data_IF_862067622074
#
_entry.id   IF_862067622074
#
_cell.length_a   1.000
_cell.length_b   1.000
_cell.length_c   1.000
_cell.angle_alpha   90.00
_cell.angle_beta   90.00
_cell.angle_gamma   90.00
#
_symmetry.space_group_name_H-M   'P 1'
#
loop_
_entity.id
_entity.type
_entity.pdbx_description
1 polymer ?
#
# COMPACT_ATOMS: atom_id res chain seq x y z
N UNK A 1 4.06 35.96 -7.64
CA UNK A 1 3.74 34.71 -7.58
C UNK A 1 3.94 33.52 -8.47
N UNK A 2 4.98 33.51 -9.31
CA UNK A 2 4.98 32.82 -10.66
C UNK A 2 4.72 31.25 -10.37
N UNK A 3 3.11 31.03 -9.99
CA UNK A 3 3.05 29.95 -10.01
C UNK A 3 2.73 28.87 -11.28
N UNK A 4 4.12 27.73 -10.83
CA UNK A 4 4.47 27.12 -12.62
C UNK A 4 3.08 26.10 -12.33
N UNK A 5 2.15 26.19 -13.42
CA UNK A 5 1.37 25.18 -13.61
C UNK A 5 1.12 24.17 -13.66
N UNK A 6 0.58 22.76 -13.17
CA UNK A 6 0.83 21.60 -12.68
C UNK A 6 1.47 21.17 -14.19
N UNK A 7 2.09 19.82 -14.31
CA UNK A 7 2.06 19.27 -15.11
C UNK A 7 0.79 18.86 -16.20
N UNK A 8 0.59 18.72 -17.22
CA UNK A 8 -0.58 18.12 -17.72
C UNK A 8 -0.32 17.19 -18.94
N UNK A 9 -1.14 15.89 -18.62
CA UNK A 9 -1.10 15.12 -19.84
C UNK A 9 -2.45 14.63 -20.23
N UNK A 10 -3.14 14.16 -21.61
CA UNK A 10 -3.95 13.56 -21.95
C UNK A 10 -3.40 12.20 -22.55
N UNK A 11 -4.20 10.87 -21.83
CA UNK A 11 -3.83 9.58 -22.20
C UNK A 11 -5.11 8.96 -22.67
N UNK A 12 -5.06 8.20 -23.99
CA UNK A 12 -5.98 7.56 -24.51
C UNK A 12 -6.01 6.29 -23.87
N UNK A 13 -6.48 5.28 -23.43
CA UNK A 13 -6.87 4.32 -23.03
C UNK A 13 -7.20 3.13 -24.56
N UNK A 14 -6.23 2.88 -25.21
CA UNK A 14 -6.71 2.24 -26.74
C UNK A 14 -6.73 0.75 -26.57
N UNK A 15 -7.84 0.06 -27.31
CA UNK A 15 -7.85 -1.07 -28.10
C UNK A 15 -7.02 -1.82 -29.31
N UNK A 16 -6.38 -2.70 -28.97
CA UNK A 16 -5.31 -3.01 -29.86
C UNK A 16 -5.18 -2.47 -31.70
N UNK A 17 -6.67 -2.43 -31.60
CA UNK A 17 -7.10 -1.87 -32.70
C UNK A 17 -7.45 -0.63 -33.24
N UNK A 18 -7.27 0.29 -32.20
CA UNK A 18 -7.83 1.72 -32.48
C UNK A 18 -6.94 2.33 -32.53
N UNK A 19 -6.97 4.14 -33.26
CA UNK A 19 -6.14 5.13 -33.90
C UNK A 19 -6.43 6.00 -32.58
N UNK A 20 -4.88 6.13 -32.23
CA UNK A 20 -4.34 7.07 -31.28
C UNK A 20 -4.88 8.62 -31.96
N UNK A 21 -5.57 9.60 -30.97
CA UNK A 21 -5.82 10.85 -31.38
C UNK A 21 -4.54 11.81 -31.50
N UNK A 22 -4.23 13.06 -31.74
CA UNK A 22 -3.20 13.59 -31.99
C UNK A 22 -2.87 14.55 -30.70
N UNK A 23 -2.00 14.17 -30.43
CA UNK A 23 -1.07 14.95 -28.89
C UNK A 23 -1.68 14.38 -27.53
N UNK A 24 -2.52 13.17 -27.52
CA UNK A 24 -2.41 12.21 -26.91
C UNK A 24 -1.77 11.15 -26.95
N UNK A 25 -1.48 10.79 -25.20
CA UNK A 25 -0.36 9.92 -24.97
C UNK A 25 -1.19 8.06 -25.08
N UNK A 26 -0.62 7.79 -25.48
CA UNK A 26 -1.48 6.25 -25.81
C UNK A 26 -1.16 5.50 -24.90
N UNK A 27 -2.20 4.41 -24.38
CA UNK A 27 -1.88 3.05 -23.74
C UNK A 27 -2.69 2.17 -24.16
N UNK A 28 -1.82 0.94 -24.97
CA UNK A 28 -2.91 -0.15 -25.49
C UNK A 28 -3.07 -0.82 -24.33
N UNK A 29 -4.47 -1.35 -24.48
CA UNK A 29 -4.91 -2.99 -23.78
C UNK A 29 -3.99 -3.87 -24.20
N UNK A 30 -3.44 -4.80 -23.64
CA UNK A 30 -2.44 -5.39 -24.37
C UNK A 30 -0.86 -5.22 -24.40
N UNK A 31 -0.87 -4.67 -24.38
CA UNK A 31 0.68 -4.20 -24.62
C UNK A 31 1.18 -3.49 -23.55
N UNK A 32 0.40 -2.32 -23.17
CA UNK A 32 0.92 -1.33 -21.90
C UNK A 32 -0.09 -1.96 -20.95
N UNK A 33 -1.18 -2.34 -20.96
CA UNK A 33 -2.04 -3.18 -19.88
C UNK A 33 -2.20 -4.81 -20.40
N UNK A 34 -1.61 -5.36 -19.35
CA UNK A 34 -1.77 -6.91 -19.86
C UNK A 34 -2.93 -7.49 -18.70
N UNK A 35 -3.44 -7.94 -18.94
CA UNK A 35 -4.21 -8.73 -18.08
C UNK A 35 -3.52 -10.00 -17.59
N UNK A 36 -3.56 -11.16 -16.38
CA UNK A 36 -3.39 -12.06 -15.92
C UNK A 36 -4.76 -12.61 -15.80
N UNK A 37 -4.79 -13.65 -17.27
CA UNK A 37 -6.08 -14.95 -17.50
C UNK A 37 -6.11 -15.90 -16.19
N UNK A 38 -5.30 -15.84 -15.64
CA UNK A 38 -4.79 -17.05 -14.50
C UNK A 38 -5.39 -16.39 -13.33
N UNK A 39 -4.90 -15.45 -12.96
CA UNK A 39 -5.13 -14.36 -11.97
C UNK A 39 -6.76 -14.06 -11.85
N UNK A 40 -7.18 -13.47 -13.51
CA UNK A 40 -8.74 -13.23 -13.61
C UNK A 40 -9.45 -14.30 -13.22
N UNK A 41 -8.95 -16.15 -13.20
CA UNK A 41 -9.45 -17.15 -13.55
C UNK A 41 -10.07 -17.72 -12.24
N UNK A 42 -9.10 -16.96 -10.93
CA UNK A 42 -9.56 -16.83 -9.22
C UNK A 42 -11.04 -16.22 -9.14
N UNK A 43 -10.98 -15.14 -10.16
CA UNK A 43 -12.27 -14.29 -10.01
C UNK A 43 -13.46 -14.66 -10.54
N UNK A 44 -13.50 -15.59 -11.41
CA UNK A 44 -14.50 -16.41 -11.98
C UNK A 44 -15.40 -17.04 -12.05
N UNK A 45 -15.51 -17.53 -11.09
CA UNK A 45 -16.07 -18.72 -10.48
C UNK A 45 -17.25 -18.64 -9.80
N UNK A 46 -17.72 -17.13 -10.33
CA UNK A 46 -18.83 -16.12 -9.56
C UNK A 46 -19.49 -15.68 -10.62
N UNK A 47 -21.23 -15.85 -10.52
CA UNK A 47 -22.22 -16.08 -11.00
C UNK A 47 -22.62 -13.74 -11.03
N UNK A 48 -21.56 -12.93 -10.42
CA UNK A 48 -21.74 -12.09 -9.86
C UNK A 48 -20.17 -11.53 -11.29
N UNK A 49 -20.08 -11.97 -11.87
CA UNK A 49 -18.32 -11.24 -12.98
C UNK A 49 -19.17 -10.59 -13.91
N UNK A 50 -19.60 -9.34 -14.12
CA UNK A 50 -19.74 -8.52 -14.65
C UNK A 50 -18.75 -7.51 -15.42
N UNK A 51 -19.16 -6.91 -17.11
CA UNK A 51 -18.21 -6.10 -18.00
C UNK A 51 -18.11 -5.28 -16.46
N UNK A 52 -18.74 -4.68 -15.89
CA UNK A 52 -17.84 -3.54 -14.96
C UNK A 52 -16.95 -3.71 -14.04
N UNK A 53 -17.20 -4.88 -13.28
CA UNK A 53 -16.12 -5.66 -12.88
C UNK A 53 -14.96 -5.55 -13.40
N UNK A 54 -14.24 -5.81 -14.56
CA UNK A 54 -13.72 -5.46 -15.68
C UNK A 54 -13.11 -4.43 -15.42
N UNK A 55 -13.81 -3.30 -15.88
CA UNK A 55 -13.91 -1.96 -16.40
C UNK A 55 -12.92 -1.78 -15.30
N UNK A 56 -13.24 -1.98 -13.93
CA UNK A 56 -12.88 -1.35 -12.54
C UNK A 56 -11.29 -2.01 -12.80
N UNK A 57 -10.81 -2.45 -13.24
CA UNK A 57 -9.35 -3.66 -13.15
C UNK A 57 -8.48 -2.51 -14.47
N UNK A 58 -9.36 -2.19 -15.25
CA UNK A 58 -9.09 -1.54 -16.69
C UNK A 58 -8.80 -0.34 -16.02
N UNK A 59 -9.73 0.66 -15.24
CA UNK A 59 -9.24 2.18 -14.71
C UNK A 59 -8.45 1.75 -13.69
N UNK A 60 -8.51 0.84 -12.77
CA UNK A 60 -7.25 0.90 -11.70
C UNK A 60 -5.61 0.65 -12.66
N UNK A 61 -5.85 -0.15 -13.81
CA UNK A 61 -4.29 -0.01 -14.60
C UNK A 61 -3.71 1.13 -15.27
N UNK A 62 -5.27 1.83 -15.85
CA UNK A 62 -5.09 2.63 -16.50
C UNK A 62 -4.44 4.70 -15.92
N UNK A 63 -4.79 4.46 -14.17
CA UNK A 63 -4.07 5.22 -13.12
C UNK A 63 -3.04 4.69 -13.17
N UNK A 64 -2.66 3.43 -12.06
CA UNK A 64 -1.24 3.29 -12.50
C UNK A 64 -0.46 3.70 -13.87
N UNK A 65 -0.79 3.56 -15.34
CA UNK A 65 0.06 4.00 -15.90
C UNK A 65 0.18 5.53 -16.24
N UNK A 66 -1.08 6.11 -16.32
CA UNK A 66 -0.71 7.69 -15.80
C UNK A 66 0.26 8.20 -14.54
N UNK A 67 -0.18 7.45 -13.74
CA UNK A 67 0.73 8.28 -12.30
C UNK A 67 2.17 8.11 -12.24
N UNK A 68 2.55 6.62 -13.63
CA UNK A 68 4.01 6.53 -13.56
C UNK A 68 4.97 7.05 -14.74
N UNK A 69 3.40 7.47 -15.84
CA UNK A 69 4.01 7.87 -17.13
C UNK A 69 4.33 9.46 -16.47
N UNK A 70 4.03 10.39 -15.90
CA UNK A 70 4.04 11.70 -15.73
C UNK A 70 5.10 12.28 -14.51
N UNK A 71 6.52 11.86 -14.70
CA UNK A 71 7.47 12.47 -13.23
C UNK A 71 6.71 13.87 -12.77
N UNK A 72 6.73 13.65 -11.44
CA UNK A 72 6.50 14.69 -10.30
C UNK A 72 7.44 15.77 -10.45
N UNK A 73 7.04 16.88 -9.76
CA UNK A 73 8.02 18.00 -9.85
C UNK A 73 8.97 18.28 -9.02
N UNK A 74 9.63 18.55 -8.82
CA UNK A 74 10.60 18.84 -7.60
C UNK A 74 9.91 20.57 -6.38
N UNK A 75 9.26 20.98 -7.52
CA UNK A 75 8.48 22.07 -6.71
C UNK A 75 7.59 22.35 -7.26
N UNK A 76 6.99 21.21 -7.91
CA UNK A 76 4.71 21.57 -7.78
C UNK A 76 4.49 20.01 -7.78
N UNK A 77 3.99 19.20 -7.02
CA UNK A 77 3.67 18.04 -6.50
C UNK A 77 2.73 17.84 -7.19
N UNK A 78 1.79 18.77 -7.61
CA UNK A 78 0.39 18.33 -8.26
C UNK A 78 0.30 18.21 -9.86
N UNK A 79 0.11 17.48 -10.54
CA UNK A 79 -0.31 16.94 -11.95
C UNK A 79 -1.78 17.25 -12.49
N UNK A 80 -1.57 17.43 -13.34
CA UNK A 80 -3.06 17.17 -13.97
C UNK A 80 -3.37 15.68 -15.35
N UNK A 81 -4.18 14.81 -15.29
CA UNK A 81 -4.24 14.07 -16.01
C UNK A 81 -6.49 13.99 -16.62
N UNK A 82 -5.99 13.72 -18.29
CA UNK A 82 -6.82 13.73 -18.85
C UNK A 82 -7.22 12.27 -18.87
N UNK A 83 -7.70 11.34 -18.61
CA UNK A 83 -8.16 10.19 -19.11
C UNK A 83 -9.08 9.75 -19.84
N UNK A 84 -8.92 9.13 -20.93
CA UNK A 84 -10.33 8.92 -21.91
C UNK A 84 -10.15 7.14 -21.74
N UNK A 85 -10.82 6.93 -21.37
CA UNK A 85 -11.61 5.49 -20.92
C UNK A 85 -12.68 4.67 -21.72
N UNK A 86 -12.59 3.48 -22.40
CA UNK A 86 -12.78 2.62 -23.02
C UNK A 86 -14.06 1.74 -21.88
N UNK A 87 -15.04 1.95 -21.70
CA UNK A 87 -15.60 0.88 -20.88
C UNK A 87 -17.44 0.68 -20.82
N UNK A 88 -17.78 -0.40 -20.68
CA UNK A 88 -18.63 -1.07 -21.48
C UNK A 88 -20.15 -0.75 -20.77
N UNK A 89 -19.90 -0.03 -19.47
CA UNK A 89 -21.61 1.05 -19.73
C UNK A 89 -21.03 2.11 -19.42
N UNK A 90 -21.49 3.54 -20.88
CA UNK A 90 -20.67 4.44 -20.61
C UNK A 90 -22.20 5.31 -19.47
N UNK A 91 -23.06 5.09 -19.71
CA UNK A 91 -24.14 5.74 -18.89
C UNK A 91 -23.91 5.72 -16.96
N UNK A 92 -23.53 4.76 -16.86
CA UNK A 92 -22.98 4.31 -15.19
C UNK A 92 -21.80 5.03 -14.90
N UNK A 93 -20.84 4.62 -15.91
CA UNK A 93 -19.45 5.24 -15.29
C UNK A 93 -19.23 6.84 -15.72
N UNK A 94 -20.29 7.23 -16.72
CA UNK A 94 -20.08 9.03 -16.71
C UNK A 94 -20.89 9.38 -15.87
N UNK A 95 -22.35 8.80 -15.14
CA UNK A 95 -23.08 9.09 -14.26
C UNK A 95 -22.24 9.97 -13.26
N UNK A 96 -22.95 11.11 -12.54
CA UNK A 96 -22.35 12.05 -11.50
C UNK A 96 -21.61 11.75 -10.35
N UNK A 97 -22.55 10.45 -9.96
CA UNK A 97 -22.24 10.16 -8.33
C UNK A 97 -20.37 8.98 -8.75
N UNK A 98 -20.65 8.27 -9.78
CA UNK A 98 -19.82 7.11 -10.39
C UNK A 98 -18.33 8.26 -10.21
N UNK A 99 -18.58 9.29 -11.39
CA UNK A 99 -17.64 9.89 -11.57
C UNK A 99 -16.82 10.63 -10.57
N UNK A 100 -17.36 11.34 -9.81
CA UNK A 100 -17.83 12.33 -8.74
C UNK A 100 -16.69 11.34 -7.53
N UNK A 101 -17.16 10.10 -7.50
CA UNK A 101 -16.96 9.50 -6.56
C UNK A 101 -15.08 8.76 -6.85
N UNK A 102 -14.71 8.48 -7.95
CA UNK A 102 -13.98 8.23 -8.75
C UNK A 102 -12.57 8.93 -8.49
N UNK A 103 -12.78 10.11 -9.06
CA UNK A 103 -12.28 11.12 -8.89
C UNK A 103 -11.87 11.89 -7.52
N UNK A 104 -12.52 12.39 -6.62
CA UNK A 104 -12.74 12.60 -5.26
C UNK A 104 -11.78 11.37 -4.72
N UNK A 105 -11.56 10.38 -4.62
CA UNK A 105 -10.53 9.04 -4.18
C UNK A 105 -9.40 9.53 -4.89
N UNK A 106 -9.32 9.08 -5.80
CA UNK A 106 -8.12 9.62 -6.99
C UNK A 106 -7.00 11.33 -6.54
N UNK A 107 -7.80 12.11 -6.26
CA UNK A 107 -7.22 13.37 -6.01
C UNK A 107 -6.97 13.41 -4.64
N UNK A 108 -7.55 13.27 -3.58
CA UNK A 108 -7.41 12.64 -2.25
C UNK A 108 -5.90 11.76 -2.25
N UNK A 109 -6.05 10.32 -2.85
CA UNK A 109 -4.81 9.51 -2.73
C UNK A 109 -3.60 9.77 -3.50
N UNK A 110 -3.78 10.84 -4.66
CA UNK A 110 -2.67 11.35 -5.54
C UNK A 110 -1.99 12.17 -5.54
N UNK A 111 -2.94 13.10 -4.79
CA UNK A 111 -2.35 14.51 -4.46
C UNK A 111 -2.71 15.50 -6.27
N UNK A 112 -2.90 14.81 -7.10
CA UNK A 112 -3.35 15.47 -8.66
C UNK A 112 -4.50 15.64 -8.84
N UNK A 113 -4.54 16.32 -9.87
CA UNK A 113 -6.36 16.56 -10.55
C UNK A 113 -6.78 15.65 -11.56
N UNK A 114 -7.68 14.34 -11.74
CA UNK A 114 -7.99 13.54 -12.14
C UNK A 114 -9.43 14.00 -12.69
N UNK A 115 -9.38 13.91 -14.30
CA UNK A 115 -10.51 14.04 -15.15
C UNK A 115 -10.75 12.41 -16.07
N UNK A 116 -11.89 12.37 -16.08
CA UNK A 116 -12.27 11.19 -16.83
C UNK A 116 -13.36 10.85 -18.05
N UNK A 117 -13.12 10.75 -19.41
CA UNK A 117 -13.98 10.73 -20.30
C UNK A 117 -14.14 9.38 -20.93
N UNK A 118 -15.18 8.68 -20.44
CA UNK A 118 -15.88 7.56 -20.80
C UNK A 118 -16.41 7.32 -22.53
N UNK A 119 -16.04 6.55 -23.15
CA UNK A 119 -16.31 6.10 -24.40
C UNK A 119 -16.54 4.59 -24.53
N UNK A 120 -17.61 4.58 -25.46
CA UNK A 120 -18.10 2.71 -25.60
C UNK A 120 -16.67 2.08 -26.10
N UNK A 121 -16.78 1.19 -25.07
CA UNK A 121 -15.89 0.22 -25.61
C UNK A 121 -16.73 -1.46 -26.78
N UNK A 122 -15.89 -1.71 -27.61
CA UNK A 122 -16.00 -2.75 -28.82
C UNK A 122 -16.11 -4.28 -28.66
N UNK A 123 -14.85 -4.11 -28.06
CA UNK A 123 -14.23 -5.68 -27.57
C UNK A 123 -15.33 -5.99 -26.06
N UNK A 124 -15.96 -7.29 -26.03
CA UNK A 124 -16.69 -7.75 -25.06
C UNK A 124 -15.11 -8.13 -23.74
N UNK A 125 -15.39 -7.82 -22.65
CA UNK A 125 -15.38 -7.84 -21.28
C UNK A 125 -14.77 -9.94 -21.90
N UNK A 126 -12.86 -9.66 -21.42
CA UNK A 126 -12.54 -11.22 -21.51
C UNK A 126 -12.98 -11.77 -19.94
N UNK A 127 -14.05 -12.89 -20.14
CA UNK A 127 -14.25 -14.16 -19.32
C UNK A 127 -13.22 -14.24 -18.75
N UNK A 128 -13.12 -14.51 -17.63
CA UNK A 128 -12.15 -15.62 -17.26
C UNK A 128 -12.32 -16.67 -17.26
N UNK A 129 -11.06 -17.93 -17.34
CA UNK A 129 -11.53 -19.42 -17.86
C UNK A 129 -11.98 -19.53 -16.57
N UNK A 130 -13.18 -20.72 -16.49
CA UNK A 130 -14.21 -21.05 -15.41
C UNK A 130 -13.08 -22.41 -14.81
N UNK A 131 -12.35 -21.25 -13.09
CA UNK A 131 -11.94 -21.78 -11.85
C UNK A 131 -12.41 -23.00 -11.79
N UNK A 132 -11.48 -23.77 -10.98
CA UNK A 132 -12.19 -25.29 -10.06
C UNK A 132 -12.55 -24.86 -8.40
N UNK A 133 -11.54 -23.21 -8.10
CA UNK A 133 -11.47 -22.57 -6.95
C UNK A 133 -13.30 -22.61 -6.28
N UNK A 134 -13.59 -23.71 -5.85
CA UNK A 134 -14.67 -23.46 -4.46
C UNK A 134 -14.78 -22.14 -3.45
N UNK A 135 -15.15 -21.51 -3.35
CA UNK A 135 -15.32 -20.31 -2.45
C UNK A 135 -16.20 -20.57 -1.23
N UNK A 136 -15.70 -20.64 -0.16
CA UNK A 136 -16.82 -20.82 0.65
C UNK A 136 -18.16 -19.48 0.68
N UNK A 137 -19.63 -20.24 0.62
CA UNK A 137 -20.44 -19.34 0.11
C UNK A 137 -20.80 -18.48 1.82
N UNK A 138 -20.14 -18.13 2.99
CA UNK A 138 -20.14 -17.88 4.02
C UNK A 138 -18.43 -16.58 4.39
N UNK A 139 -18.31 -16.02 3.48
CA UNK A 139 -17.54 -15.41 3.43
C UNK A 139 -17.46 -14.26 4.26
N UNK A 140 -16.78 -14.10 5.49
CA UNK A 140 -17.22 -12.44 6.01
C UNK A 140 -16.33 -11.59 5.99
N UNK A 141 -15.27 -11.76 5.07
CA UNK A 141 -14.18 -10.54 4.90
C UNK A 141 -12.89 -11.20 3.65
N UNK A 142 -12.55 -10.29 3.05
CA UNK A 142 -11.09 -10.31 2.56
C UNK A 142 -10.06 -9.77 3.40
N UNK A 143 -9.05 -9.97 3.23
CA UNK A 143 -7.58 -9.25 3.75
C UNK A 143 -6.99 -9.64 2.82
N UNK A 144 -6.31 -7.53 2.34
CA UNK A 144 -4.61 -7.68 1.57
C UNK A 144 -3.52 -8.42 2.26
N UNK A 145 -3.27 -9.47 1.43
CA UNK A 145 -2.28 -10.35 2.11
C UNK A 145 -0.94 -10.30 1.26
N UNK A 146 0.11 -9.68 1.65
CA UNK A 146 1.17 -9.62 1.13
C UNK A 146 2.26 -10.12 1.50
N UNK A 147 2.50 -11.33 2.30
CA UNK A 147 3.62 -12.18 2.97
C UNK A 147 4.23 -10.96 4.03
N UNK A 148 3.87 -9.77 4.54
CA UNK A 148 4.60 -9.09 5.22
C UNK A 148 3.73 -9.19 6.35
N UNK A 149 5.33 -8.86 7.52
CA UNK A 149 4.81 -8.95 9.07
C UNK A 149 3.53 -8.82 9.25
N UNK A 150 2.75 -7.31 9.04
CA UNK A 150 1.56 -6.95 9.74
C UNK A 150 0.55 -7.49 8.88
N UNK A 151 0.54 -8.03 7.48
CA UNK A 151 -0.30 -8.87 6.76
C UNK A 151 -1.02 -10.09 7.46
N UNK A 152 0.49 -11.10 7.72
CA UNK A 152 0.87 -12.23 8.43
C UNK A 152 0.01 -12.09 9.56
N UNK A 153 0.76 -11.32 10.69
CA UNK A 153 0.03 -11.27 11.76
C UNK A 153 -0.95 -10.82 11.90
N UNK A 154 -2.00 -9.65 10.89
CA UNK A 154 -3.29 -9.89 11.48
C UNK A 154 -4.34 -10.68 11.01
N UNK A 155 -3.64 -11.28 9.50
CA UNK A 155 -4.96 -12.41 9.11
C UNK A 155 -4.65 -13.86 9.77
N UNK A 156 -3.45 -14.02 10.37
CA UNK A 156 -3.60 -14.89 11.60
C UNK A 156 -4.55 -14.46 13.10
N UNK A 157 -4.38 -13.43 13.37
CA UNK A 157 -5.35 -13.22 14.35
C UNK A 157 -6.26 -12.65 13.87
N UNK A 158 -7.02 -12.77 12.99
CA UNK A 158 -8.73 -12.87 12.45
C UNK A 158 -8.66 -13.56 12.08
N UNK A 159 -8.20 -15.09 11.75
CA UNK A 159 -8.35 -16.37 11.40
C UNK A 159 -8.73 -17.04 12.47
N UNK A 160 -8.47 -16.41 14.36
CA UNK A 160 -9.33 -17.29 15.19
C UNK A 160 -10.27 -16.74 15.55
N UNK A 161 -10.51 -15.80 14.87
CA UNK A 161 -12.37 -15.01 15.10
C UNK A 161 -12.78 -15.51 13.93
N UNK A 162 -12.86 -15.16 12.49
CA UNK A 162 -13.52 -15.53 11.73
C UNK A 162 -13.17 -16.80 10.98
N UNK A 163 -12.22 -17.59 11.49
CA UNK A 163 -11.78 -19.21 10.88
C UNK A 163 -11.92 -19.21 9.17
N UNK A 164 -12.50 -19.92 8.90
CA UNK A 164 -12.11 -20.42 7.44
C UNK A 164 -13.62 -18.88 6.55
N UNK A 165 -14.17 -18.44 7.00
CA UNK A 165 -14.68 -17.30 6.56
C UNK A 165 -13.75 -15.47 6.52
N UNK A 166 -12.24 -15.75 6.69
CA UNK A 166 -11.34 -15.26 6.30
C UNK A 166 -11.00 -15.53 4.87
N UNK A 167 -10.93 -14.73 4.16
CA UNK A 167 -10.34 -15.08 2.88
C UNK A 167 -9.29 -13.85 2.46
N UNK A 168 -7.68 -14.96 2.41
CA UNK A 168 -6.14 -14.20 1.95
C UNK A 168 -6.20 -13.89 0.78
N UNK A 169 -6.29 -12.74 0.37
CA UNK A 169 -6.47 -11.81 -0.89
C UNK A 169 -4.78 -11.57 -0.73
N UNK A 170 -3.94 -12.53 -2.33
CA UNK A 170 -2.50 -12.38 -2.47
C UNK A 170 -2.64 -10.70 -3.09
N UNK A 171 -1.73 -9.85 -2.62
CA UNK A 171 -1.29 -8.83 -3.72
C UNK A 171 0.43 -8.64 -3.28
N UNK A 172 0.61 -9.44 -4.38
CA UNK A 172 2.04 -9.22 -4.48
C UNK A 172 2.77 -9.95 -5.75
N UNK A 173 3.51 -9.80 -6.47
CA UNK A 173 4.02 -9.64 -8.23
C UNK A 173 5.04 -11.45 -7.96
N UNK A 174 4.81 -12.15 -6.96
CA UNK A 174 5.31 -13.94 -7.19
C UNK A 174 5.06 -14.78 -6.35
N UNK A 175 4.56 -15.51 -7.83
CA UNK A 175 3.69 -17.02 -7.29
C UNK A 175 4.66 -18.12 -7.32
N UNK A 176 6.35 -17.87 -7.05
CA UNK A 176 7.25 -18.59 -6.87
C UNK A 176 7.66 -20.01 -6.07
N UNK A 177 7.24 -19.16 -4.43
CA UNK A 177 7.86 -19.44 -3.57
C UNK A 177 6.74 -20.04 -3.05
N UNK A 178 5.10 -20.15 -3.47
CA UNK A 178 4.51 -20.73 -2.30
C UNK A 178 4.29 -22.54 -3.56
N UNK A 179 4.16 -23.42 -2.45
CA UNK A 179 3.83 -24.60 -2.51
C UNK A 179 2.51 -24.87 -2.89
N UNK A 180 2.49 -25.50 -4.13
CA UNK A 180 1.14 -26.20 -4.32
C UNK A 180 -0.38 -26.50 -3.60
N UNK A 181 0.40 -26.74 -2.43
CA UNK A 181 -0.88 -27.10 -1.30
C UNK A 181 -1.39 -26.25 -0.72
N UNK A 182 -0.21 -24.65 -0.58
CA UNK A 182 -0.27 -23.40 -0.33
C UNK A 182 -1.72 -22.86 -0.85
N UNK A 183 -0.94 -22.82 -2.33
CA UNK A 183 -1.66 -21.91 -3.65
C UNK A 183 -3.46 -22.60 -3.60
N UNK A 184 -3.74 -23.86 -3.46
CA UNK A 184 -5.14 -24.04 -3.38
C UNK A 184 -5.81 -23.51 -2.08
N UNK A 185 -5.05 -23.20 -0.65
CA UNK A 185 -5.96 -22.44 0.02
C UNK A 185 -5.67 -20.80 -0.12
N UNK A 186 -5.42 -20.53 -0.57
CA UNK A 186 -5.33 -18.89 -0.85
C UNK A 186 -6.61 -18.88 -2.08
N UNK A 187 -7.58 -18.49 -1.74
CA UNK A 187 -8.46 -18.41 -2.84
C UNK A 187 -8.15 -17.02 -3.77
N UNK A 188 -7.37 -16.57 -3.67
CA UNK A 188 -7.08 -15.41 -4.62
C UNK A 188 -5.67 -14.88 -4.49
N UNK A 189 -4.68 -15.40 -5.42
CA UNK A 189 -3.58 -15.58 -5.85
C UNK A 189 -2.62 -14.02 -6.23
N UNK A 190 -3.33 -13.37 -7.08
CA UNK A 190 -2.74 -12.56 -7.81
C UNK A 190 -3.41 -11.48 -8.11
N UNK A 191 -2.35 -9.78 -8.56
CA UNK A 191 -2.68 -8.61 -8.98
C UNK A 191 -3.11 -9.02 -10.35
N UNK A 192 -3.99 -8.85 -11.57
CA UNK A 192 -4.95 -9.64 -12.46
C UNK A 192 -4.20 -8.46 -13.51
N UNK A 193 -3.68 -7.88 -13.69
CA UNK A 193 -3.14 -6.84 -14.48
C UNK A 193 -1.54 -6.47 -14.36
N UNK A 194 -0.41 -6.88 -15.27
CA UNK A 194 0.49 -5.45 -15.30
C UNK A 194 0.66 -4.03 -16.30
N UNK A 195 1.50 -3.20 -15.58
CA UNK A 195 1.23 -1.88 -16.50
C UNK A 195 3.03 -2.18 -16.81
N UNK A 196 2.98 -1.83 -18.12
CA UNK A 196 4.24 -1.71 -18.86
C UNK A 196 4.22 0.08 -19.49
N UNK A 197 5.55 1.09 -18.79
CA UNK A 197 5.90 1.92 -19.77
C UNK A 197 6.78 1.25 -21.06
N UNK A 198 6.62 2.21 -21.88
CA UNK A 198 7.90 2.38 -22.86
C UNK A 198 8.96 2.62 -22.85
N UNK A 199 9.10 3.68 -21.69
CA UNK A 199 10.33 4.25 -21.13
C UNK A 199 10.01 3.99 -19.79
N UNK A 200 10.78 2.89 -19.00
CA UNK A 200 10.64 2.60 -17.76
C UNK A 200 11.36 3.62 -17.01
N UNK A 201 13.10 4.04 -17.34
CA UNK A 201 14.06 4.51 -16.42
C UNK A 201 13.62 5.65 -15.74
N UNK A 202 12.46 6.58 -17.24
CA UNK A 202 11.93 7.89 -16.91
C UNK A 202 10.74 7.85 -15.35
N UNK A 203 10.40 6.54 -15.10
CA UNK A 203 9.11 5.96 -14.45
C UNK A 203 8.95 7.07 -13.12
N UNK A 204 8.01 7.77 -12.82
CA UNK A 204 7.33 7.89 -11.75
C UNK A 204 7.69 7.04 -10.30
N UNK A 205 7.97 7.59 -9.74
CA UNK A 205 8.64 6.59 -8.19
C UNK A 205 8.02 6.18 -7.11
N UNK A 206 7.24 7.28 -6.77
CA UNK A 206 6.66 7.58 -5.74
C UNK A 206 5.08 6.77 -5.43
N UNK A 207 4.86 5.95 -6.48
CA UNK A 207 3.61 4.98 -6.28
C UNK A 207 2.68 5.16 -6.02
N UNK A 208 2.35 6.73 -5.85
CA UNK A 208 1.16 6.96 -5.07
C UNK A 208 -0.45 6.15 -5.56
N UNK A 209 -0.91 6.19 -6.68
CA UNK A 209 -1.47 4.92 -7.18
C UNK A 209 -1.75 4.08 -6.62
N UNK A 210 -0.86 3.25 -6.57
CA UNK A 210 -0.91 1.92 -5.91
C UNK A 210 -1.89 1.80 -4.69
N UNK A 211 -2.18 2.52 -3.80
CA UNK A 211 -3.15 2.61 -2.75
C UNK A 211 -4.78 2.09 -3.24
N UNK A 212 -5.03 2.60 -4.68
CA UNK A 212 -5.93 2.75 -5.60
C UNK A 212 -6.35 1.30 -5.99
N UNK A 213 -5.19 1.08 -6.67
CA UNK A 213 -4.72 -0.29 -7.09
C UNK A 213 -5.74 -1.38 -5.99
N UNK A 214 -4.70 -1.70 -4.94
CA UNK A 214 -4.81 -2.61 -4.03
C UNK A 214 -6.52 -2.55 -3.42
N UNK A 215 -7.14 -1.23 -2.67
CA UNK A 215 -8.44 -1.13 -2.89
C UNK A 215 -9.22 -1.63 -4.14
N UNK A 216 -9.06 -1.63 -4.97
CA UNK A 216 -9.99 -1.81 -6.15
C UNK A 216 -10.27 -3.52 -5.75
N UNK A 217 -8.85 -3.90 -6.35
CA UNK A 217 -8.57 -5.36 -6.54
C UNK A 217 -9.46 -5.89 -4.74
N UNK A 218 -8.98 -5.46 -3.69
CA UNK A 218 -10.04 -5.53 -2.08
C UNK A 218 -11.53 -5.54 -2.71
N UNK A 219 -12.07 -4.78 -3.39
CA UNK A 219 -13.29 -4.52 -3.70
C UNK A 219 -14.01 -5.69 -4.26
N UNK A 220 -13.09 -5.41 -5.54
CA UNK A 220 -13.60 -6.27 -6.39
C UNK A 220 -13.75 -8.04 -6.17
N UNK A 221 -13.05 -8.56 -5.35
CA UNK A 221 -12.73 -10.15 -4.65
C UNK A 221 -13.74 -9.57 -3.45
N UNK A 222 -13.94 -8.80 -2.50
CA UNK A 222 -14.99 -8.81 -1.49
C UNK A 222 -16.11 -8.88 -2.33
N UNK A 223 -16.71 -8.29 -3.64
CA UNK A 223 -18.38 -8.04 -4.39
C UNK A 223 -17.99 -9.62 -4.90
N UNK A 224 -17.28 -10.42 -5.62
CA UNK A 224 -17.33 -11.42 -5.78
C UNK A 224 -17.76 -12.45 -5.21
N UNK A 225 -17.27 -12.82 -4.05
CA UNK A 225 -17.50 -13.69 -3.26
C UNK A 225 -18.50 -13.34 -1.57
N UNK A 226 -19.16 -12.13 -2.13
CA UNK A 226 -19.84 -11.26 -1.19
C UNK A 226 -20.08 -11.23 0.14
N UNK A 227 -18.30 -11.15 0.47
CA UNK A 227 -18.16 -10.42 1.45
C UNK A 227 -18.09 -9.18 1.76
N UNK A 228 -19.08 -8.55 3.56
CA UNK A 228 -19.20 -7.14 3.56
C UNK A 228 -17.76 -6.79 3.93
N UNK A 229 -16.71 -6.81 4.33
CA UNK A 229 -15.30 -6.36 4.17
C UNK A 229 -13.97 -6.84 4.05
N UNK A 230 -13.42 -5.84 3.20
CA UNK A 230 -11.91 -6.18 3.43
C UNK A 230 -11.37 -5.50 4.67
N UNK A 231 -10.42 -6.50 5.27
CA UNK A 231 -9.48 -6.32 6.23
C UNK A 231 -8.00 -5.44 5.83
N UNK A 232 -7.50 -4.40 6.40
CA UNK A 232 -6.34 -3.45 5.77
C UNK A 232 -5.56 -3.61 6.75
N UNK A 233 -4.50 -4.62 6.93
CA UNK A 233 -3.85 -4.98 8.10
C UNK A 233 -2.34 -4.27 8.59
N UNK A 234 -2.62 -2.90 7.87
CA UNK A 234 -1.47 -1.93 8.63
C UNK A 234 -1.66 -1.43 9.99
N UNK A 235 -0.55 -1.54 10.57
CA UNK A 235 -0.73 -0.54 11.77
C UNK A 235 -0.72 0.77 11.97
N UNK A 236 -1.20 1.43 12.93
CA UNK A 236 -0.92 3.22 13.00
C UNK A 236 0.41 3.85 12.37
N UNK A 237 1.13 3.43 12.88
CA UNK A 237 2.57 4.00 12.42
C UNK A 237 2.78 3.92 10.82
N UNK A 238 1.84 2.90 9.76
CA UNK A 238 1.87 2.54 8.45
C UNK A 238 0.85 3.46 8.40
N UNK A 239 -0.45 3.20 8.97
CA UNK A 239 -1.52 4.14 8.79
C UNK A 239 -1.29 5.32 8.41
N UNK A 240 -0.87 5.79 9.86
CA UNK A 240 -1.38 7.76 10.06
C UNK A 240 0.05 8.25 9.79
N UNK A 241 1.38 7.99 9.76
CA UNK A 241 2.20 8.41 10.17
C UNK A 241 2.58 9.44 8.64
N UNK A 242 2.51 8.30 7.58
CA UNK A 242 2.77 9.24 6.44
C UNK A 242 1.99 10.32 5.96
N UNK A 243 0.73 10.82 6.86
CA UNK A 243 -0.25 11.80 6.70
C UNK A 243 0.46 12.67 7.49
N UNK A 244 0.67 12.54 8.96
CA UNK A 244 0.99 13.28 9.80
C UNK A 244 2.39 14.24 9.85
N UNK A 245 3.58 12.99 9.15
CA UNK A 245 4.70 13.53 8.76
C UNK A 245 4.94 13.76 7.29
N UNK A 246 4.49 14.90 6.61
CA UNK A 246 4.83 14.45 5.05
C UNK A 246 6.32 14.91 5.00
N UNK A 247 6.87 13.89 3.75
CA UNK A 247 8.54 14.16 3.36
C UNK A 247 8.80 15.53 3.04
N UNK A 248 9.45 15.87 3.40
CA UNK A 248 9.46 18.48 2.80
C UNK A 248 8.31 18.27 2.34
N UNK A 249 8.23 18.69 0.68
CA UNK A 249 7.28 19.52 0.15
C UNK A 249 6.66 18.29 -0.61
N UNK A 250 6.25 17.16 -0.12
CA UNK A 250 5.49 16.42 -0.85
C UNK A 250 3.96 15.97 0.13
N UNK A 251 3.05 15.82 -0.73
CA UNK A 251 2.13 16.12 -0.49
C UNK A 251 1.78 14.62 0.60
N UNK A 252 0.87 14.64 1.41
CA UNK A 252 0.21 13.77 2.39
C UNK A 252 0.21 12.19 2.04
N UNK A 253 0.20 10.85 2.85
CA UNK A 253 0.55 9.38 1.72
C UNK A 253 -0.94 8.62 2.55
N UNK A 254 -1.96 9.03 1.60
CA UNK A 254 -3.07 8.45 2.34
C UNK A 254 -3.49 6.96 1.87
N UNK A 255 -2.27 6.03 1.43
CA UNK A 255 -2.53 4.78 0.58
C UNK A 255 -3.19 3.93 1.67
N UNK A 256 -2.87 3.83 3.43
CA UNK A 256 -3.72 3.00 3.60
C UNK A 256 -3.80 3.63 4.82
N UNK A 257 -5.04 4.91 4.06
CA UNK A 257 -5.65 5.94 5.68
C UNK A 257 -6.73 5.65 5.35
N UNK A 258 -7.28 5.51 6.25
CA UNK A 258 -9.43 5.42 6.86
C UNK A 258 -10.00 6.59 5.90
N UNK A 259 -9.79 7.69 6.09
CA UNK A 259 -10.13 8.75 5.01
C UNK A 259 -10.29 8.27 3.13
N UNK A 260 -9.28 7.73 3.19
CA UNK A 260 -8.94 7.49 1.55
C UNK A 260 -9.82 6.57 1.32
N UNK A 261 -10.13 5.11 2.31
CA UNK A 261 -10.43 4.01 2.31
C UNK A 261 -12.32 4.33 2.14
N UNK A 262 -12.55 5.02 2.82
CA UNK A 262 -13.95 6.00 2.93
C UNK A 262 -14.35 6.77 1.63
N UNK A 263 -13.48 7.36 0.93
CA UNK A 263 -13.76 7.88 -0.27
C UNK A 263 -14.27 6.10 -1.46
N UNK A 264 -13.19 5.26 -1.33
CA UNK A 264 -13.42 3.94 -1.97
C UNK A 264 -15.04 3.30 -1.99
N UNK A 265 -15.24 3.00 -0.50
CA UNK A 265 -16.16 2.50 -0.35
C UNK A 265 -17.61 3.39 -0.79
N UNK A 266 -17.59 4.47 -1.47
CA UNK A 266 -18.80 5.50 -1.77
C UNK A 266 -18.43 5.61 -3.23
N UNK A 267 -17.20 4.90 -3.77
CA UNK A 267 -17.31 4.41 -5.23
C UNK A 267 -17.60 3.40 -5.48
N UNK A 268 -17.07 2.39 -4.52
CA UNK A 268 -18.02 0.91 -5.27
C UNK A 268 -19.40 1.19 -4.82
N UNK A 269 -19.72 1.48 -4.04
CA UNK A 269 -21.41 1.48 -3.57
C UNK A 269 -21.96 2.22 -4.70
N UNK A 270 -21.61 3.30 -5.75
CA UNK A 270 -21.73 3.83 -6.87
C UNK A 270 -21.53 3.21 -7.72
N UNK A 271 -20.92 2.61 -8.07
CA UNK A 271 -20.14 1.67 -9.53
C UNK A 271 -20.83 0.63 -9.69
N UNK A 272 -21.18 -0.42 -8.48
CA UNK A 272 -21.20 -1.83 -7.96
C UNK A 272 -22.50 -1.81 -7.59
N UNK A 273 -23.56 -0.92 -6.71
CA UNK A 273 -24.23 -0.84 -5.83
C UNK A 273 -24.20 -1.62 -4.90
N UNK A 274 -23.09 -2.36 -4.33
CA UNK A 274 -22.52 -2.92 -3.56
C UNK A 274 -21.83 -2.28 -2.10
N UNK A 275 -22.43 -2.48 -0.69
CA UNK A 275 -22.14 -1.98 0.14
C UNK A 275 -21.35 -3.20 0.74
N UNK A 276 -20.06 -2.14 1.15
CA UNK A 276 -18.80 -2.79 2.24
C UNK A 276 -17.85 -1.75 2.84
N UNK A 277 -16.96 -2.52 3.91
CA UNK A 277 -16.61 -1.82 4.51
C UNK A 277 -15.11 -1.91 4.68
N UNK A 278 -14.09 -0.86 4.67
CA UNK A 278 -12.75 -1.15 4.56
C UNK A 278 -12.13 -0.86 6.37
N UNK A 279 -11.83 -2.03 6.79
CA UNK A 279 -11.73 -2.04 8.24
C UNK A 279 -9.89 -2.08 8.29
N UNK A 280 -9.71 -1.86 9.69
CA UNK A 280 -7.98 -1.38 9.98
C UNK A 280 -8.23 -2.36 11.68
N UNK A 281 -8.22 -3.32 11.82
CA UNK A 281 -8.05 -3.81 13.23
C UNK A 281 -6.96 -3.33 14.11
N UNK A 282 -6.38 -2.88 13.47
CA UNK A 282 -4.52 -2.84 14.28
C UNK A 282 -4.62 -1.31 14.04
N UNK A 283 -5.55 0.13 13.89
CA UNK A 283 -5.27 1.23 13.63
C UNK A 283 -4.66 1.78 14.36
N UNK A 284 -4.71 1.88 15.96
CA UNK A 284 -4.85 2.18 16.83
C UNK A 284 -3.32 1.41 17.93
N UNK A 285 -2.67 0.33 16.87
CA UNK A 285 -1.77 -0.37 17.34
C UNK A 285 -0.59 -0.29 16.90
N UNK A 286 0.69 0.32 17.86
CA UNK A 286 2.21 -0.30 17.08
C UNK A 286 2.14 -1.67 16.39
N UNK A 287 2.79 -1.32 15.41
CA UNK A 287 3.40 -2.78 14.80
C UNK A 287 4.43 -4.10 15.70
N UNK A 288 4.34 -3.26 16.68
CA UNK A 288 5.27 -3.99 17.96
C UNK A 288 4.22 -4.78 18.45
N UNK A 289 2.94 -3.81 19.07
CA UNK A 289 2.10 -4.85 19.97
C UNK A 289 1.21 -5.80 19.21
N UNK A 290 0.99 -5.61 17.74
CA UNK A 290 0.55 -6.49 17.37
C UNK A 290 1.45 -8.04 16.70
N UNK A 291 2.54 -7.24 16.32
CA UNK A 291 3.93 -8.66 16.51
C UNK A 291 3.81 -9.46 17.88
N UNK A 292 3.83 -8.95 19.26
CA UNK A 292 3.78 -9.95 20.39
C UNK A 292 1.96 -10.25 20.66
N UNK A 293 1.21 -9.95 20.42
CA UNK A 293 0.14 -10.48 20.58
C UNK A 293 -0.53 -11.30 19.31
N UNK A 294 0.65 -11.39 17.86
CA UNK A 294 0.36 -12.27 17.18
C UNK A 294 1.07 -13.72 18.01
N UNK A 295 2.11 -13.53 18.42
CA UNK A 295 3.34 -14.58 18.85
C UNK A 295 2.12 -15.28 20.34
N UNK A 296 1.98 -14.10 20.71
CA UNK A 296 1.27 -14.81 22.07
C UNK A 296 0.13 -15.75 22.08
N UNK A 297 -0.43 -15.26 20.98
CA UNK A 297 -2.08 -16.03 20.59
C UNK A 297 -1.56 -17.07 19.43
N UNK A 298 -0.64 -17.27 18.95
CA UNK A 298 -0.66 -18.03 17.85
C UNK A 298 0.31 -19.22 18.16
N UNK A 299 1.68 -18.88 19.36
CA UNK A 299 2.52 -19.70 19.75
C UNK A 299 3.67 -19.10 19.26
N UNK A 300 5.13 -19.89 19.70
CA UNK A 300 6.60 -19.09 19.38
C UNK A 300 6.85 -20.37 18.14
N UNK A 301 6.37 -21.18 17.57
CA UNK A 301 6.67 -21.57 16.21
C UNK A 301 6.18 -20.96 15.32
N UNK A 302 5.54 -19.86 15.40
CA UNK A 302 4.95 -18.98 14.22
C UNK A 302 5.93 -18.39 13.49
N UNK A 303 5.92 -18.55 12.02
CA UNK A 303 7.02 -18.20 11.27
C UNK A 303 6.85 -16.77 10.80
N UNK A 304 6.96 -15.88 12.06
CA UNK A 304 6.87 -14.20 11.39
C UNK A 304 8.27 -13.73 11.20
N UNK A 305 9.24 -14.81 11.22
CA UNK A 305 10.73 -14.18 10.81
C UNK A 305 11.21 -14.07 9.43
N UNK A 306 10.63 -15.25 8.68
CA UNK A 306 10.54 -15.41 7.24
C UNK A 306 9.99 -14.22 6.35
N UNK A 307 8.63 -13.79 6.99
CA UNK A 307 8.49 -12.69 6.42
C UNK A 307 9.26 -11.40 6.25
N UNK A 308 8.62 -10.45 5.09
CA UNK A 308 9.55 -9.56 4.18
C UNK A 308 8.90 -8.55 4.65
N UNK A 309 9.05 -7.39 5.19
CA UNK A 309 9.04 -5.54 5.28
C UNK A 309 10.14 -5.08 4.39
N UNK A 310 11.07 -5.40 3.65
CA UNK A 310 11.97 -4.70 2.96
C UNK A 310 11.58 -4.49 1.63
N UNK A 311 11.50 -3.45 1.29
CA UNK A 311 10.61 -2.88 -0.07
C UNK A 311 11.81 -3.00 -1.40
N UNK A 312 12.55 -3.10 -1.07
CA UNK A 312 14.41 -3.28 -1.86
C UNK A 312 14.18 -4.32 -3.01
N UNK A 313 15.03 -3.95 -3.77
CA UNK A 313 15.12 -5.30 -5.07
C UNK A 313 15.52 -6.21 -4.77
N UNK A 314 15.52 -7.04 -5.01
CA UNK A 314 17.03 -8.76 -4.99
C UNK A 314 18.19 -8.09 -5.24
N UNK A 315 18.72 -6.77 -6.36
CA UNK A 315 19.93 -6.57 -7.19
C UNK A 315 20.22 -5.08 -6.17
N UNK A 316 19.33 -4.63 -5.00
CA UNK A 316 19.87 -3.45 -4.02
C UNK A 316 20.22 -4.26 -2.97
N UNK A 317 19.73 -5.72 -2.79
CA UNK A 317 20.14 -6.47 -1.11
C UNK A 317 20.21 -7.47 -1.02
N UNK A 318 21.32 -7.76 -2.08
CA UNK A 318 21.63 -9.14 -2.44
C UNK A 318 23.18 -9.21 -1.84
N UNK A 319 23.14 -9.93 -1.12
CA UNK A 319 24.78 -10.68 -0.05
C UNK A 319 24.63 -11.98 -0.39
N UNK A 320 26.14 -12.32 -0.95
CA UNK A 320 26.60 -13.50 -1.37
C UNK A 320 25.20 -14.71 -2.30
N UNK A 321 24.59 -13.63 -2.99
CA UNK A 321 23.70 -14.75 -3.89
C UNK A 321 22.19 -14.56 -3.30
N UNK A 322 22.21 -14.29 -2.13
CA UNK A 322 20.66 -14.30 -1.19
C UNK A 322 20.39 -13.35 -1.30
N UNK A 323 19.20 -13.01 -1.36
CA UNK A 323 18.51 -11.53 -1.24
C UNK A 323 17.80 -11.43 0.20
N UNK A 324 18.27 -10.32 1.19
CA UNK A 324 18.37 -10.20 2.69
C UNK A 324 17.75 -9.19 2.17
N UNK A 325 16.96 -8.53 3.96
CA UNK A 325 16.02 -7.40 3.96
C UNK A 325 17.15 -6.16 4.18
N UNK A 326 16.92 -4.82 3.73
CA UNK A 326 18.25 -4.16 3.81
C UNK A 326 18.56 -3.49 5.47
N UNK A 327 17.26 -3.89 6.00
CA UNK A 327 17.68 -3.29 7.47
C UNK A 327 17.78 -1.99 8.02
N UNK A 328 17.66 -0.99 6.81
CA UNK A 328 18.12 0.47 7.28
C UNK A 328 16.48 1.50 6.33
N UNK A 329 16.30 0.82 5.77
CA UNK A 329 14.86 1.68 5.02
C UNK A 329 13.74 1.57 6.16
N UNK A 330 12.58 2.76 5.75
CA UNK A 330 11.26 3.15 6.71
C UNK A 330 10.97 1.90 7.21
N UNK A 331 10.60 0.46 6.48
CA UNK A 331 9.85 -0.63 6.71
C UNK A 331 10.54 -1.37 7.33
N UNK A 332 12.08 -1.67 7.05
CA UNK A 332 12.62 -2.28 7.86
C UNK A 332 13.07 -1.28 9.12
N UNK A 333 13.12 -0.32 9.44
CA UNK A 333 13.37 0.44 10.79
C UNK A 333 11.78 0.25 11.68
N UNK A 334 11.15 0.05 11.38
CA UNK A 334 9.89 -0.25 11.18
C UNK A 334 9.56 -1.82 12.09
N UNK A 335 10.36 -2.90 11.14
CA UNK A 335 10.25 -4.32 11.54
C UNK A 335 11.55 -4.17 12.86
N UNK A 336 12.27 -3.62 12.80
CA UNK A 336 13.52 -3.80 13.98
C UNK A 336 12.77 -3.23 15.11
N UNK A 337 12.23 -2.12 15.17
CA UNK A 337 11.61 -1.37 16.44
C UNK A 337 10.80 -2.68 16.79
N UNK A 338 9.69 -2.87 15.97
CA UNK A 338 8.68 -4.04 16.29
C UNK A 338 8.69 -4.99 17.23
N UNK A 339 10.36 -5.71 16.19
CA UNK A 339 10.77 -6.61 16.84
C UNK A 339 11.29 -6.56 18.23
N UNK A 340 12.37 -5.80 18.39
CA UNK A 340 12.79 -5.20 19.91
C UNK A 340 11.45 -4.81 20.66
N UNK A 341 10.57 -4.00 20.37
CA UNK A 341 9.42 -3.73 21.09
C UNK A 341 8.78 -5.00 21.36
N UNK A 342 8.64 -6.09 20.69
CA UNK A 342 7.94 -7.48 21.04
C UNK A 342 8.64 -8.78 21.95
N UNK A 343 9.69 -7.68 22.31
CA UNK A 343 10.73 -8.94 22.90
C UNK A 343 11.29 -9.98 22.20
N UNK A 344 11.51 -9.60 20.77
CA UNK A 344 11.76 -10.95 20.36
C UNK A 344 13.46 -10.47 19.41
N UNK A 345 13.76 -11.84 18.82
CA UNK A 345 15.27 -11.13 18.39
C UNK A 345 14.81 -12.08 16.82
N UNK A 346 15.97 -11.16 15.98
CA UNK A 346 16.14 -11.95 15.02
C UNK A 346 17.70 -11.57 14.55
N UNK A 347 18.20 -13.02 13.92
CA UNK A 347 19.86 -12.93 13.08
C UNK A 347 20.28 -12.02 12.51
N UNK A 348 21.24 -11.32 12.41
CA UNK A 348 22.11 -9.91 11.64
C UNK A 348 21.89 -10.68 10.17
N UNK A 349 22.27 -11.74 9.81
CA UNK A 349 21.94 -12.28 8.83
C UNK A 349 21.19 -12.00 7.92
N UNK A 350 19.54 -11.39 8.64
CA UNK A 350 18.73 -11.68 7.86
C UNK A 350 18.85 -10.41 7.12
N UNK A 351 19.68 -9.60 7.33
CA UNK A 351 19.53 -7.87 6.81
C UNK A 351 21.28 -7.98 6.34
N UNK A 352 21.08 -7.02 5.10
CA UNK A 352 22.27 -6.57 4.84
C UNK A 352 22.87 -5.29 5.68
N UNK A 353 22.59 -4.57 6.58
CA UNK A 353 22.96 -3.78 7.39
C UNK A 353 23.01 -4.59 8.54
N UNK A 354 23.54 -5.84 9.21
CA UNK A 354 23.66 -6.32 10.19
C UNK A 354 24.20 -5.90 11.43
N UNK A 355 24.51 -5.13 11.50
CA UNK A 355 24.90 -3.94 12.92
C UNK A 355 24.37 -2.49 12.53
N UNK A 356 23.31 -2.21 13.61
CA UNK A 356 23.08 -0.64 13.85
C UNK A 356 24.00 0.27 14.39
N UNK A 357 24.68 -0.65 15.59
CA UNK A 357 25.53 -0.19 16.58
C UNK A 357 27.02 0.63 15.74
N UNK A 358 27.09 -0.14 14.73
CA UNK A 358 28.24 0.33 13.75
C UNK A 358 28.78 1.82 13.78
N UNK A 359 30.14 2.35 13.67
CA UNK A 359 30.06 3.42 14.33
C UNK A 359 29.61 4.75 12.81
N UNK A 360 29.42 3.99 11.52
CA UNK A 360 29.93 4.36 9.94
C UNK A 360 28.29 2.98 9.90
N UNK A 361 27.85 4.20 8.57
CA UNK A 361 26.67 3.29 7.75
C UNK A 361 27.21 2.17 7.18
N UNK A 362 28.52 2.66 6.38
CA UNK A 362 28.91 1.33 5.81
C UNK A 362 29.81 0.01 6.45
N UNK A 363 29.96 0.44 7.72
CA UNK A 363 30.71 -0.98 8.81
C UNK A 363 29.45 -1.46 9.19
N UNK A 364 28.36 -0.84 9.22
CA UNK A 364 27.22 -1.88 9.70
C UNK A 364 26.51 -3.17 8.53
N UNK A 365 27.07 -2.71 7.32
CA UNK A 365 26.97 -3.54 6.30
C UNK A 365 27.35 -5.17 6.54
N UNK A 366 26.85 -5.97 5.65
CA UNK A 366 27.28 -7.23 5.63
C UNK A 366 28.94 -7.29 5.19
N UNK A 367 29.88 -7.85 5.50
CA UNK A 367 31.13 -7.96 5.20
C UNK A 367 31.10 -8.34 3.39
N UNK A 368 30.46 -9.12 3.00
CA UNK A 368 30.68 -9.08 1.44
C UNK A 368 29.78 -8.08 0.85
N UNK A 369 28.79 -7.25 1.38
CA UNK A 369 27.68 -6.05 0.77
C UNK A 369 28.97 -5.06 -0.19
N UNK A 370 29.00 -4.97 -1.44
CA UNK A 370 29.56 -3.47 -1.78
C UNK A 370 28.79 -2.77 -2.64
N UNK A 371 27.30 -2.90 -2.56
CA UNK A 371 26.61 -2.24 -3.97
C UNK A 371 26.05 -0.42 -3.19
N UNK A 372 27.04 0.05 -2.21
CA UNK A 372 26.92 1.28 -1.61
C UNK A 372 25.67 1.98 -2.39
N UNK A 373 25.15 2.67 -2.38
CA UNK A 373 24.37 3.75 -3.27
C UNK A 373 24.09 5.22 -2.53
N UNK A 374 23.97 6.51 -2.63
CA UNK A 374 23.33 7.79 -2.07
C UNK A 374 22.43 7.17 -2.10
N UNK A 375 21.13 6.68 -2.82
CA UNK A 375 19.76 6.73 -2.41
C UNK A 375 19.31 5.54 -1.51
N UNK A 376 20.42 4.34 -1.40
CA UNK A 376 20.17 3.59 -0.44
C UNK A 376 20.60 4.12 1.47
N UNK A 377 21.70 5.04 0.96
CA UNK A 377 21.96 6.08 2.58
C UNK A 377 20.87 7.09 2.40
N UNK A 378 20.52 7.73 1.77
CA UNK A 378 19.22 8.57 1.78
C UNK A 378 17.64 8.07 2.15
N UNK A 379 17.97 6.58 1.44
CA UNK A 379 16.56 5.98 2.36
C UNK A 379 16.41 5.81 3.60
N UNK A 380 18.19 5.25 4.01
CA UNK A 380 18.05 4.85 5.58
C UNK A 380 17.83 6.34 6.79
N UNK A 381 18.67 7.58 6.21
CA UNK A 381 18.56 8.62 6.78
C UNK A 381 16.71 8.89 6.85
N UNK A 382 16.09 9.17 6.07
CA UNK A 382 14.57 9.14 5.79
C UNK A 382 13.85 8.57 6.80
N UNK A 383 14.47 7.27 6.86
CA UNK A 383 13.67 5.78 7.66
C UNK A 383 14.07 6.21 9.37
N UNK A 384 15.11 6.56 9.71
CA UNK A 384 15.13 6.85 11.19
C UNK A 384 14.92 8.03 11.57
N UNK A 385 14.93 9.17 10.66
CA UNK A 385 14.29 10.38 11.08
C UNK A 385 12.75 10.48 11.08
N UNK A 386 12.33 9.44 10.08
CA UNK A 386 10.98 9.51 10.50
C UNK A 386 9.90 9.15 11.71
N UNK A 387 10.82 8.25 11.93
CA UNK A 387 10.49 7.42 12.89
C UNK A 387 11.09 8.33 14.46
N UNK A 388 11.93 8.88 14.17
CA UNK A 388 12.60 10.00 15.23
C UNK A 388 11.17 11.37 15.48
N UNK A 389 11.28 12.07 14.16
CA UNK A 389 9.98 12.69 14.39
C UNK A 389 8.62 12.48 14.56
N UNK A 390 8.46 11.16 14.71
CA UNK A 390 7.29 10.60 15.19
C UNK A 390 7.02 10.46 16.72
N UNK A 391 8.39 10.02 17.22
CA UNK A 391 8.19 10.25 18.69
C UNK A 391 8.25 11.29 18.92
N UNK A 392 8.61 12.16 18.91
CA UNK A 392 8.44 13.71 19.29
C UNK A 392 7.63 14.58 18.75
N UNK A 393 6.57 13.98 17.79
CA UNK A 393 5.76 14.78 17.19
C UNK A 393 4.67 15.93 18.34
N UNK A 394 5.15 14.87 19.32
CA UNK A 394 3.48 15.21 20.63
C UNK A 394 4.57 16.75 20.86
N UNK A 395 5.52 16.95 21.11
CA UNK A 395 6.30 17.77 21.12
C UNK A 395 6.42 19.15 20.70
N UNK A 396 6.21 18.93 19.46
CA UNK A 396 6.00 20.02 18.34
C UNK A 396 4.92 21.20 18.43
N UNK A 397 5.35 22.10 18.51
CA UNK A 397 4.61 23.51 18.91
C UNK A 397 3.26 23.59 18.09
N UNK A 398 3.20 22.25 16.76
CA UNK A 398 1.94 22.73 15.65
C UNK A 398 1.36 21.36 15.79
N UNK A 399 1.46 20.74 16.95
CA UNK A 399 1.01 19.48 17.41
C UNK A 399 -0.84 19.02 17.35
N UNK A 400 -1.25 20.13 18.20
CA UNK A 400 -2.54 20.52 18.73
C UNK A 400 -2.96 21.13 17.32
N UNK A 401 -2.70 21.80 16.29
CA UNK A 401 -3.14 22.19 15.12
C UNK A 401 -3.32 21.11 14.51
N UNK A 402 -2.07 19.75 13.93
CA UNK A 402 -2.49 18.99 13.49
C UNK A 402 -3.27 17.62 13.91
N UNK A 403 -3.38 17.79 14.92
CA UNK A 403 -4.25 16.94 16.03
C UNK A 403 -5.89 17.02 15.50
N UNK A 404 -5.82 18.33 15.94
CA UNK A 404 -7.21 19.03 15.57
C UNK A 404 -7.95 18.73 13.90
N UNK A 405 -6.97 18.80 13.13
CA UNK A 405 -7.36 18.65 11.90
C UNK A 405 -7.75 16.93 11.58
N UNK A 406 -6.63 16.57 12.10
CA UNK A 406 -6.42 14.69 11.77
C UNK A 406 -7.70 14.07 12.22
N UNK A 407 -7.79 14.14 14.01
CA UNK A 407 -8.83 13.74 14.70
C UNK A 407 -10.41 14.16 13.18
N UNK A 408 -11.08 15.39 13.06
CA UNK A 408 -11.53 15.28 12.64
C UNK A 408 -12.45 15.02 11.27
N UNK A 409 -11.30 14.08 10.25
CA UNK A 409 -10.70 13.90 9.22
C UNK A 409 -11.49 12.01 9.43
N UNK A 410 -10.31 11.68 10.66
CA UNK A 410 -10.53 10.31 11.29
C UNK A 410 -11.93 10.37 11.68
N UNK A 411 -12.21 11.14 12.51
CA UNK A 411 -13.67 10.84 13.26
C UNK A 411 -14.78 9.97 12.43
N UNK A 412 -14.62 11.37 10.92
CA UNK A 412 -15.80 11.15 10.36
C UNK A 412 -15.52 10.28 9.37
N UNK A 413 -14.32 9.19 9.24
CA UNK A 413 -13.71 8.44 8.31
C UNK A 413 -14.66 7.18 8.98
N UNK A 414 -14.42 6.67 10.04
CA UNK A 414 -14.27 5.89 10.93
C UNK A 414 -16.11 5.76 11.43
N UNK A 415 -16.51 7.17 11.39
CA UNK A 415 -17.89 6.89 12.04
C UNK A 415 -17.73 6.87 14.14
N UNK A 416 -16.75 7.62 14.33
CA UNK A 416 -15.87 7.30 16.12
C UNK A 416 -16.23 9.00 16.62
N UNK A 417 -16.19 8.99 17.69
CA UNK A 417 -16.60 10.20 18.22
C UNK A 417 -14.79 10.74 18.39
N UNK A 418 -14.82 12.28 17.61
CA UNK A 418 -13.49 13.09 18.06
C UNK A 418 -12.87 12.98 19.23
N UNK A 419 -13.41 12.79 20.45
CA UNK A 419 -12.49 12.45 21.60
C UNK A 419 -12.14 11.06 21.44
N UNK A 420 -12.52 9.93 21.06
CA UNK A 420 -12.02 8.69 20.95
C UNK A 420 -10.78 8.82 20.01
N UNK A 421 -11.03 9.49 19.06
CA UNK A 421 -9.70 9.14 18.12
C UNK A 421 -9.16 9.67 18.68
N UNK A 422 -8.92 11.13 19.37
CA UNK A 422 -7.88 11.85 19.70
C UNK A 422 -7.12 10.97 21.01
N UNK A 423 -8.37 10.27 21.43
CA UNK A 423 -7.37 9.86 22.65
C UNK A 423 -6.60 8.75 22.24
N UNK A 424 -7.28 8.01 21.30
CA UNK A 424 -6.31 6.51 20.46
C UNK A 424 -4.99 7.26 19.88
N UNK A 425 -5.09 8.31 19.02
CA UNK A 425 -4.25 9.03 18.55
C UNK A 425 -3.03 9.13 19.39
N UNK A 426 -3.36 9.98 20.64
CA UNK A 426 -2.17 10.01 21.67
C UNK A 426 -1.67 8.60 22.41
N UNK A 427 -2.49 7.97 22.57
CA UNK A 427 -2.61 6.76 22.79
C UNK A 427 -0.80 5.59 21.60
N UNK A 428 -1.26 5.66 20.73
CA UNK A 428 -0.75 5.28 19.38
C UNK A 428 0.97 6.21 19.41
N UNK A 429 1.03 7.32 19.41
CA UNK A 429 1.89 8.01 19.28
C UNK A 429 2.63 8.01 20.79
N UNK A 430 2.25 8.17 22.16
CA UNK A 430 2.96 7.78 23.57
C UNK A 430 3.67 6.83 23.44
N UNK A 431 2.79 5.58 22.68
CA UNK A 431 3.52 3.99 22.61
C UNK A 431 4.55 4.10 21.42
N UNK A 432 4.82 4.26 20.32
CA UNK A 432 5.55 4.47 20.00
C UNK A 432 7.06 5.25 19.82
N UNK A 433 6.25 6.72 20.74
CA UNK A 433 7.64 6.47 21.39
C UNK A 433 8.15 6.44 22.17
N UNK A 434 8.05 5.50 23.00
CA UNK A 434 8.21 4.71 24.12
C UNK A 434 9.13 3.52 23.18
N UNK A 435 8.53 3.24 22.54
CA UNK A 435 9.22 1.98 21.63
C UNK A 435 10.32 2.32 20.89
N UNK A 436 10.33 3.85 20.21
CA UNK A 436 11.26 4.02 19.59
C UNK A 436 12.83 4.67 20.78
N UNK A 437 12.14 4.98 22.02
CA UNK A 437 13.22 5.59 22.86
C UNK A 437 14.31 4.34 23.40
N UNK A 438 12.97 2.88 23.72
CA UNK A 438 13.85 1.86 24.06
C UNK A 438 15.06 1.45 23.38
N UNK A 439 14.21 1.38 21.63
CA UNK A 439 14.71 0.68 20.81
C UNK A 439 16.43 1.47 20.35
N UNK A 440 16.61 2.79 20.48
CA UNK A 440 17.25 3.54 20.41
C UNK A 440 18.54 3.89 21.60
N UNK A 441 17.93 3.60 22.47
CA UNK A 441 18.74 3.89 24.10
C UNK A 441 19.44 2.58 24.62
N UNK A 442 19.26 1.62 23.75
CA UNK A 442 19.58 0.15 23.63
C UNK A 442 21.05 -0.05 22.89
N UNK A 443 21.24 1.06 21.84
CA UNK A 443 22.31 1.42 20.77
C UNK A 443 23.66 2.00 21.53
N UNK A 444 24.55 2.37 20.98
CA UNK A 444 25.66 2.68 21.43
C UNK A 444 25.49 4.15 21.03
N UNK A 445 26.39 5.05 21.48
CA UNK A 445 26.20 6.71 21.27
C UNK A 445 26.86 6.82 19.75
N UNK A 446 28.08 6.13 19.85
CA UNK A 446 28.79 6.34 18.39
C UNK A 446 28.13 5.74 17.49
N UNK A 447 27.06 5.15 17.80
CA UNK A 447 26.37 4.14 16.18
C UNK A 447 25.90 5.43 15.42
N UNK A 448 26.17 5.29 14.07
CA UNK A 448 25.66 5.94 12.65
C UNK A 448 23.95 6.45 13.13
N UNK A 449 23.33 5.57 13.82
CA UNK A 449 21.73 5.88 14.19
C UNK A 449 21.83 6.74 14.83
N UNK A 450 22.48 6.87 16.01
CA UNK A 450 22.51 7.74 17.06
C UNK A 450 22.88 9.04 16.33
N UNK A 451 24.00 8.84 16.03
CA UNK A 451 24.69 9.84 15.28
C UNK A 451 23.44 11.18 14.30
N UNK A 452 23.12 10.28 13.81
CA UNK A 452 21.67 11.05 12.84
C UNK A 452 20.55 11.24 13.82
N UNK A 453 19.92 10.81 14.93
CA UNK A 453 18.94 11.32 15.29
C UNK A 453 19.67 12.93 16.16
N UNK A 454 21.08 12.58 16.64
CA UNK A 454 21.14 13.48 17.47
C UNK A 454 21.80 14.68 16.93
N UNK A 455 22.67 14.69 15.38
CA UNK A 455 22.42 15.67 14.83
C UNK A 455 21.37 16.23 14.08
N UNK A 456 19.87 15.70 14.20
CA UNK A 456 18.88 16.44 13.76
C UNK A 456 17.53 16.90 14.73
N UNK A 457 18.36 16.76 15.90
CA UNK A 457 17.80 17.11 16.73
C UNK A 457 18.48 18.78 17.51
#
# INVERSE_FOLDING_TARGET
MNTFPPKEIAVDILEPSARKRNGVIPCYIEKNIEFDLEALASFSSHDKWEPVTYDALLIAAAVEFCDRYLVRSSMNWGRRFIVHAPVHDVERWSSNKVNRALVNALNLLTGDDWHFNFGPRKQAAQRPPQGQIAFPSDAEAVIAFSDGMDSRAVSELESKRLGKRLIRLRIGSKQHDISKKERQRIPFTAIPYSVKLDDARSAERSARSRGFKFSIISAVAAYLIDAPMAIIPESGQGALAPVLLPVAHGYEDYRNHPVFTKLMERFIEALLGYRFQYTFPRLWMTKGETLREFVETCGPNVNWITTRSCWQQSRQVAVSGARRQCGICAACMLRRLSVHAAGLEEPPTNYVWESLDSPTWETGAAKEFTSFTKALRQYAIAGVLHFEHLSSIRESSQYELIKRRRTSELARALAESPHTVAQNLDRLLQQHAKEWSAFTGDMRSESFVRKWIDGAS
#
